data_IF_051718817645
#
_entry.id   IF_051718817645
#
_cell.length_a   1.000
_cell.length_b   1.000
_cell.length_c   1.000
_cell.angle_alpha   90.00
_cell.angle_beta   90.00
_cell.angle_gamma   90.00
#
_symmetry.space_group_name_H-M   'P 1'
#
loop_
_entity.id
_entity.type
_entity.pdbx_description
1 polymer ?
#
# COMPACT_ATOMS: atom_id res chain seq x y z
N UNK A 1 10.38 15.27 15.51
CA UNK A 1 9.29 14.50 15.84
C UNK A 1 9.90 12.80 15.72
N UNK A 2 9.06 12.48 16.96
CA UNK A 2 9.18 11.12 17.56
C UNK A 2 8.35 10.22 16.78
N UNK A 3 9.05 9.48 16.38
CA UNK A 3 8.06 8.38 16.18
C UNK A 3 7.31 7.46 17.40
N UNK A 4 6.11 7.06 17.17
CA UNK A 4 5.55 6.49 18.01
C UNK A 4 5.46 4.85 18.31
N UNK A 5 5.38 4.18 19.41
CA UNK A 5 5.37 3.10 18.71
C UNK A 5 4.24 2.03 17.76
N UNK A 6 3.15 2.75 17.95
CA UNK A 6 2.05 1.97 17.04
C UNK A 6 2.23 2.68 15.76
N UNK A 7 2.99 3.79 15.49
CA UNK A 7 3.43 4.18 14.26
C UNK A 7 4.53 2.90 13.12
N UNK A 8 5.18 2.40 14.50
CA UNK A 8 6.39 1.85 14.39
C UNK A 8 6.02 0.35 13.75
N UNK A 9 4.57 -0.07 15.02
CA UNK A 9 3.90 -1.42 14.55
C UNK A 9 3.55 -1.55 13.26
N UNK A 10 2.26 -0.25 13.25
CA UNK A 10 1.81 -0.13 11.61
C UNK A 10 2.43 -0.21 10.58
N UNK A 11 4.10 0.50 10.52
CA UNK A 11 4.72 0.45 9.21
C UNK A 11 5.32 -1.56 9.10
N UNK A 12 5.76 -1.57 10.28
CA UNK A 12 6.09 -3.38 10.35
C UNK A 12 5.05 -4.13 9.70
N UNK A 13 3.69 -3.56 9.93
CA UNK A 13 2.28 -4.54 9.32
C UNK A 13 2.29 -4.18 8.01
N UNK A 14 2.54 -3.62 7.48
CA UNK A 14 2.45 -2.62 6.19
C UNK A 14 3.48 -3.18 5.53
N UNK A 15 4.74 -3.24 5.58
CA UNK A 15 5.97 -3.98 4.91
C UNK A 15 6.06 -5.60 4.74
N UNK A 16 5.03 -6.17 5.91
CA UNK A 16 4.76 -7.65 5.64
C UNK A 16 4.19 -7.96 4.96
N UNK A 17 2.71 -7.14 4.57
CA UNK A 17 1.75 -7.83 3.55
C UNK A 17 2.90 -7.21 2.07
N UNK A 18 3.42 -6.12 1.95
CA UNK A 18 3.75 -6.04 0.32
C UNK A 18 4.97 -6.93 0.35
N UNK A 19 5.57 -7.43 1.18
CA UNK A 19 6.59 -8.88 1.16
C UNK A 19 5.50 -9.97 0.87
N UNK A 20 4.35 -10.15 1.50
CA UNK A 20 3.73 -11.28 1.18
C UNK A 20 2.99 -11.41 0.23
N UNK A 21 2.69 -9.81 -0.74
CA UNK A 21 2.22 -9.98 -2.32
C UNK A 21 3.32 -9.71 -2.85
N UNK A 22 4.39 -9.36 -2.84
CA UNK A 22 5.29 -9.86 -4.01
C UNK A 22 5.87 -11.32 -4.06
N UNK A 23 6.08 -12.24 -3.01
CA UNK A 23 6.28 -13.05 -2.65
C UNK A 23 5.13 -14.11 -3.21
N UNK A 24 4.00 -13.59 -3.42
CA UNK A 24 2.68 -14.40 -4.12
C UNK A 24 2.55 -14.15 -5.46
N UNK A 25 2.49 -12.69 -6.57
CA UNK A 25 2.51 -12.22 -7.68
C UNK A 25 3.77 -12.61 -8.47
N UNK A 26 5.25 -12.23 -7.51
CA UNK A 26 5.96 -11.75 -8.72
C UNK A 26 6.35 -10.63 -9.29
N UNK A 27 7.11 -10.47 -9.78
CA UNK A 27 7.26 -9.27 -10.92
C UNK A 27 6.52 -9.59 -12.51
N UNK A 28 6.49 -8.31 -12.76
CA UNK A 28 6.14 -7.96 -14.58
C UNK A 28 4.31 -8.02 -14.30
N UNK A 29 3.21 -8.06 -13.32
CA UNK A 29 2.21 -7.99 -13.83
C UNK A 29 2.36 -6.07 -14.09
N UNK A 30 0.98 -5.34 -14.05
CA UNK A 30 0.38 -4.28 -14.19
C UNK A 30 0.63 -3.57 -12.89
N UNK A 31 0.28 -2.49 -12.18
CA UNK A 31 0.51 -1.78 -11.34
C UNK A 31 -0.89 -2.52 -10.28
N UNK A 32 -1.93 -2.20 -10.98
CA UNK A 32 -3.27 -2.69 -10.96
C UNK A 32 -3.64 -4.01 -10.44
N UNK A 33 -2.38 -4.77 -10.52
CA UNK A 33 -2.62 -6.19 -9.46
C UNK A 33 -2.19 -5.86 -8.66
N UNK A 34 -0.88 -5.14 -8.30
CA UNK A 34 -0.50 -4.85 -7.14
C UNK A 34 -1.62 -4.38 -6.01
N UNK A 35 -2.15 -3.33 -6.92
CA UNK A 35 -3.38 -2.52 -5.82
C UNK A 35 -4.19 -3.15 -5.78
N UNK A 36 -5.20 -3.98 -6.38
CA UNK A 36 -6.28 -4.96 -5.70
C UNK A 36 -5.28 -5.70 -4.69
N UNK A 37 -4.08 -6.52 -4.95
CA UNK A 37 -3.50 -7.51 -3.79
C UNK A 37 -3.63 -6.52 -2.42
N UNK A 38 -2.89 -5.92 -2.56
CA UNK A 38 -2.80 -4.89 -1.37
C UNK A 38 -4.27 -4.22 -0.45
N UNK A 39 -4.88 -3.88 -1.26
CA UNK A 39 -6.64 -4.09 -1.41
C UNK A 39 -6.85 -5.16 -0.34
N UNK A 40 -6.64 -6.02 -0.91
CA UNK A 40 -7.52 -7.44 -0.10
C UNK A 40 -6.80 -7.50 1.13
N UNK A 41 -5.35 -7.46 1.09
CA UNK A 41 -4.93 -7.58 2.54
C UNK A 41 -4.69 -7.01 3.34
N UNK A 42 -5.06 -5.63 3.22
CA UNK A 42 -5.41 -4.52 3.80
C UNK A 42 -7.08 -4.33 4.33
N UNK A 43 -7.63 -5.14 3.89
CA UNK A 43 -9.11 -5.39 4.25
C UNK A 43 -9.35 -6.34 5.13
N UNK A 44 -8.37 -7.60 4.97
CA UNK A 44 -8.20 -8.75 5.24
C UNK A 44 -7.46 -8.25 6.58
N UNK A 45 -6.62 -7.26 6.60
CA UNK A 45 -5.80 -6.93 8.25
C UNK A 45 -7.04 -5.53 8.68
N UNK A 46 -8.13 -5.69 8.43
CA UNK A 46 -8.83 -4.32 9.19
C UNK A 46 -7.37 -3.09 8.94
N UNK A 47 -7.06 -2.63 7.74
CA UNK A 47 -6.16 -1.91 7.93
C UNK A 47 -6.95 -0.52 7.30
N UNK A 48 -7.34 0.81 8.09
CA UNK A 48 -7.89 1.36 6.96
C UNK A 48 -6.96 2.48 5.72
N UNK A 49 -7.54 2.18 4.60
CA UNK A 49 -6.81 2.78 3.46
C UNK A 49 -8.05 3.30 2.55
N UNK A 50 -7.49 4.25 1.75
CA UNK A 50 -8.44 4.86 0.43
C UNK A 50 -7.62 4.72 -0.92
N UNK A 51 -8.15 3.71 -1.91
CA UNK A 51 -7.99 3.44 -2.96
C UNK A 51 -7.69 4.37 -4.00
N UNK A 52 -6.87 4.58 -4.54
CA UNK A 52 -6.61 5.48 -5.57
C UNK A 52 -6.94 6.29 -4.87
N UNK A 53 -6.71 7.49 -4.20
CA UNK A 53 -6.68 8.60 -3.67
C UNK A 53 -6.57 9.72 -4.54
N UNK A 54 -7.59 10.36 -4.63
CA UNK A 54 -6.95 11.71 -6.23
C UNK A 54 -6.08 12.46 -5.66
N UNK A 55 -4.80 12.37 -6.52
CA UNK A 55 -3.18 13.39 -6.33
C UNK A 55 -3.44 14.27 -7.02
N UNK A 56 -3.46 15.70 -7.19
CA UNK A 56 -3.06 16.99 -7.89
C UNK A 56 -2.04 16.50 -8.82
N UNK A 57 -2.13 16.21 -10.07
CA UNK A 57 -1.44 16.71 -11.30
C UNK A 57 -1.36 18.00 -11.58
N UNK A 58 0.06 18.40 -11.61
CA UNK A 58 0.32 19.57 -12.22
C UNK A 58 1.21 19.55 -13.38
N UNK A 59 0.31 19.58 -14.51
CA UNK A 59 1.77 19.33 -15.56
C UNK A 59 2.00 20.65 -16.64
N UNK A 60 2.92 20.93 -16.27
CA UNK A 60 3.18 22.01 -16.98
C UNK A 60 1.99 23.63 -16.35
N UNK A 61 1.50 24.56 -17.94
CA UNK A 61 0.05 25.16 -17.52
C UNK A 61 -0.93 24.30 -17.24
N UNK A 62 -1.09 22.90 -17.28
CA UNK A 62 -2.40 22.43 -16.95
C UNK A 62 -2.62 21.82 -15.80
#
# INVERSE_FOLDING_TARGET
MEITEELNDLCYRIRGICMKVHNGLGPGFPEEYYQKALEYEFTKQEIPFEPQKPVQVFYEDV
#
